data_IF_237199195828
#
_entry.id   IF_237199195828
#
_cell.length_a   1.000
_cell.length_b   1.000
_cell.length_c   1.000
_cell.angle_alpha   90.00
_cell.angle_beta   90.00
_cell.angle_gamma   90.00
#
_symmetry.space_group_name_H-M   'P 1'
#
loop_
_entity.id
_entity.type
_entity.pdbx_description
1 polymer ?
#
# COMPACT_ATOMS: atom_id res chain seq x y z
N UNK A 1 22.99 10.58 13.58
CA UNK A 1 23.01 9.22 13.67
C UNK A 1 24.36 8.40 13.25
N UNK A 2 25.12 7.92 13.69
CA UNK A 2 26.36 6.78 13.23
C UNK A 2 25.88 5.56 13.36
N UNK A 3 25.85 5.17 11.89
CA UNK A 3 25.46 3.43 11.93
C UNK A 3 26.90 2.63 11.72
N UNK A 4 27.32 2.11 13.01
CA UNK A 4 28.61 1.27 12.32
C UNK A 4 28.16 -0.36 12.45
N UNK A 5 28.92 -0.71 11.33
CA UNK A 5 28.82 -2.41 11.02
C UNK A 5 29.81 -3.07 11.54
N UNK A 6 29.65 -4.08 12.86
CA UNK A 6 30.65 -4.67 13.51
C UNK A 6 30.33 -5.71 13.20
N UNK A 7 31.27 -6.71 13.35
CA UNK A 7 31.09 -8.52 12.90
C UNK A 7 29.63 -9.06 13.01
N UNK A 8 29.84 -8.69 14.56
CA UNK A 8 28.38 -8.94 14.92
C UNK A 8 27.02 -8.73 14.97
N UNK A 9 26.65 -7.21 14.69
CA UNK A 9 25.70 -6.52 15.09
C UNK A 9 25.62 -4.92 14.48
N UNK A 10 25.03 -4.39 14.07
CA UNK A 10 24.76 -2.67 13.66
C UNK A 10 24.81 -2.36 14.65
N UNK A 11 25.91 -1.26 15.36
CA UNK A 11 26.02 -0.16 16.68
C UNK A 11 25.06 0.95 15.81
N UNK A 12 24.03 1.44 16.42
CA UNK A 12 24.03 2.95 16.59
C UNK A 12 24.12 3.79 17.75
N UNK A 13 25.13 5.11 16.92
CA UNK A 13 25.93 5.93 18.08
C UNK A 13 25.42 6.84 17.60
N UNK A 14 25.07 7.76 18.79
CA UNK A 14 24.27 9.11 18.51
C UNK A 14 25.43 10.02 18.73
N UNK A 15 26.14 9.60 19.65
CA UNK A 15 27.35 10.93 19.87
C UNK A 15 28.60 10.56 18.89
N UNK A 16 28.94 11.76 18.49
CA UNK A 16 30.52 12.01 17.41
C UNK A 16 31.95 11.99 18.17
N UNK A 17 31.75 12.52 19.86
CA UNK A 17 33.03 11.73 20.54
C UNK A 17 32.71 10.27 20.62
N UNK A 18 32.24 9.86 20.96
CA UNK A 18 32.84 7.99 20.87
C UNK A 18 33.48 7.74 19.81
N UNK A 19 32.87 8.14 18.29
CA UNK A 19 34.24 8.02 17.61
C UNK A 19 35.66 8.35 17.76
N UNK A 20 35.80 10.07 17.69
CA UNK A 20 36.85 10.53 17.73
C UNK A 20 37.58 9.92 18.77
N UNK A 21 37.14 8.73 20.15
CA UNK A 21 38.18 8.26 21.34
C UNK A 21 38.60 7.20 20.48
N UNK A 22 38.06 6.59 19.38
CA UNK A 22 38.41 5.08 19.03
C UNK A 22 39.31 5.25 18.65
N UNK A 23 40.27 4.44 19.00
CA UNK A 23 42.10 3.83 18.40
C UNK A 23 42.46 4.00 17.05
N UNK A 24 42.91 4.71 16.85
CA UNK A 24 43.23 4.28 15.39
C UNK A 24 42.49 5.93 14.67
N UNK A 25 41.82 6.46 15.01
CA UNK A 25 41.02 7.72 14.37
C UNK A 25 42.09 8.80 14.60
N UNK A 26 41.61 9.44 13.37
CA UNK A 26 42.61 10.68 13.09
C UNK A 26 41.52 11.40 12.46
N UNK A 27 41.57 12.60 12.44
CA UNK A 27 41.05 13.60 11.62
C UNK A 27 41.87 14.23 10.43
N UNK A 28 42.53 13.57 10.51
CA UNK A 28 43.95 14.07 9.47
C UNK A 28 44.82 13.62 8.13
N UNK A 29 43.66 12.35 7.83
CA UNK A 29 44.29 11.19 6.80
C UNK A 29 44.72 11.72 5.79
N UNK A 30 45.99 11.56 5.14
CA UNK A 30 46.64 11.43 3.71
C UNK A 30 45.95 10.02 3.01
N UNK A 31 44.78 10.67 2.15
CA UNK A 31 44.10 9.85 1.12
C UNK A 31 45.59 8.88 0.23
N UNK A 32 46.41 9.99 -0.19
CA UNK A 32 47.77 9.30 -0.51
C UNK A 32 48.63 8.34 0.10
N UNK A 33 48.85 8.43 0.95
CA UNK A 33 49.73 7.23 1.73
C UNK A 33 49.00 6.50 2.40
N UNK A 34 47.65 6.11 2.37
CA UNK A 34 46.88 4.43 2.75
C UNK A 34 45.73 4.23 1.76
N UNK A 35 45.83 3.22 1.89
CA UNK A 35 44.88 2.42 1.23
C UNK A 35 43.38 1.74 1.75
N UNK A 36 42.67 1.76 1.19
CA UNK A 36 40.94 1.83 1.99
C UNK A 36 41.25 0.46 2.53
N UNK A 37 40.96 -0.45 3.60
CA UNK A 37 40.24 -2.13 3.78
C UNK A 37 38.79 -1.86 4.07
N UNK A 38 38.10 -1.04 4.54
CA UNK A 38 36.72 -1.28 4.35
C UNK A 38 36.32 -0.18 4.78
N UNK A 39 34.48 0.03 4.69
CA UNK A 39 33.61 0.74 5.57
C UNK A 39 33.24 0.27 6.30
N UNK A 40 33.00 1.00 7.56
CA UNK A 40 32.97 0.53 8.67
C UNK A 40 31.95 0.86 9.49
N UNK A 41 31.28 2.23 9.02
CA UNK A 41 30.06 3.14 9.55
C UNK A 41 29.91 3.89 8.46
N UNK A 42 28.55 4.33 8.86
CA UNK A 42 27.76 5.91 8.00
C UNK A 42 27.53 6.40 9.14
N UNK A 43 27.52 7.59 8.86
CA UNK A 43 26.72 8.84 9.72
C UNK A 43 25.72 9.51 8.75
N UNK A 44 25.43 10.20 9.21
CA UNK A 44 24.15 11.13 8.83
C UNK A 44 23.31 11.71 10.22
N UNK A 45 24.28 13.55 9.86
CA UNK A 45 23.58 14.20 11.11
C UNK A 45 22.55 15.74 10.45
N UNK A 46 22.35 16.40 11.19
CA UNK A 46 22.04 17.38 10.93
C UNK A 46 22.51 18.63 10.78
N UNK A 47 23.83 18.68 11.67
CA UNK A 47 25.09 19.24 12.17
C UNK A 47 26.01 18.75 10.68
N UNK A 48 26.96 19.90 10.56
CA UNK A 48 27.67 19.18 9.40
C UNK A 48 29.10 18.71 9.94
N UNK A 49 29.84 17.37 10.33
CA UNK A 49 31.25 17.23 10.59
C UNK A 49 32.29 17.14 9.40
N UNK A 50 33.31 17.93 9.86
CA UNK A 50 34.70 18.32 9.00
C UNK A 50 34.90 17.15 8.46
N UNK A 51 35.30 17.04 7.25
CA UNK A 51 35.76 15.77 6.48
C UNK A 51 37.47 15.60 6.93
N UNK A 52 37.52 14.41 7.68
CA UNK A 52 38.83 13.88 8.01
C UNK A 52 39.97 13.37 7.39
N UNK A 53 39.88 13.80 5.78
CA UNK A 53 40.82 13.99 4.82
C UNK A 53 41.62 15.26 5.14
N UNK A 54 43.06 15.22 5.27
CA UNK A 54 43.91 16.24 5.38
C UNK A 54 43.89 16.89 3.87
N UNK A 55 43.80 16.97 2.42
CA UNK A 55 43.25 16.93 1.46
C UNK A 55 41.58 17.74 1.04
N UNK A 56 41.37 17.65 2.10
CA UNK A 56 39.46 18.28 2.30
C UNK A 56 38.82 19.17 3.46
N UNK A 57 38.92 18.86 4.48
CA UNK A 57 38.34 19.37 5.44
C UNK A 57 37.10 19.84 4.89
N UNK A 58 36.81 19.94 4.20
CA UNK A 58 34.92 20.38 4.21
C UNK A 58 33.91 19.59 5.36
N UNK A 59 33.08 20.57 5.88
CA UNK A 59 32.24 19.93 6.46
C UNK A 59 30.83 19.40 5.72
N UNK A 60 30.88 18.45 5.84
CA UNK A 60 30.03 16.97 5.65
C UNK A 60 28.74 16.90 6.30
N UNK A 61 27.01 16.83 6.01
CA UNK A 61 25.91 16.35 7.08
C UNK A 61 25.72 14.42 7.10
N UNK A 62 26.67 13.93 5.71
CA UNK A 62 26.95 12.36 5.94
C UNK A 62 27.99 11.73 4.76
N UNK A 63 28.36 10.89 5.61
CA UNK A 63 29.80 10.22 4.88
C UNK A 63 29.44 8.98 5.17
N UNK A 64 30.49 8.56 5.61
CA UNK A 64 30.98 7.24 6.13
C UNK A 64 32.56 7.14 6.91
N UNK A 65 31.95 6.44 7.55
CA UNK A 65 33.59 5.69 8.68
C UNK A 65 34.26 4.96 7.90
N UNK A 66 35.62 5.04 7.53
CA UNK A 66 36.72 3.98 6.88
C UNK A 66 37.79 3.57 7.52
N UNK A 67 38.22 2.26 7.65
CA UNK A 67 39.39 1.87 8.26
C UNK A 67 40.06 2.11 7.15
N UNK A 68 41.64 1.64 7.02
CA UNK A 68 42.56 1.83 6.16
C UNK A 68 43.36 0.60 6.43
N UNK A 69 44.50 -0.10 5.67
CA UNK A 69 45.03 -0.98 5.53
C UNK A 69 46.42 -0.62 6.82
N UNK A 70 46.70 0.31 7.17
CA UNK A 70 47.17 0.71 8.25
C UNK A 70 47.15 1.04 9.78
N UNK A 71 45.50 0.62 9.71
CA UNK A 71 44.76 0.51 10.82
C UNK A 71 44.41 1.71 11.48
N UNK A 72 44.19 2.89 10.61
CA UNK A 72 43.76 4.54 10.97
C UNK A 72 42.54 3.98 10.66
N UNK A 73 41.55 5.20 11.27
CA UNK A 73 40.40 5.12 11.14
C UNK A 73 40.23 6.43 10.79
N UNK A 74 38.69 6.98 9.77
CA UNK A 74 38.26 8.15 9.61
C UNK A 74 37.66 8.38 9.18
N UNK A 75 36.86 10.09 8.79
CA UNK A 75 35.39 10.22 8.63
C UNK A 75 35.58 10.65 7.24
N UNK A 76 34.87 9.91 6.23
CA UNK A 76 35.25 10.91 5.06
C UNK A 76 33.72 10.72 4.36
N UNK A 77 33.24 12.19 3.62
CA UNK A 77 32.12 12.79 2.84
C UNK A 77 32.20 11.82 1.38
N UNK A 78 31.13 11.63 1.03
CA UNK A 78 30.55 10.32 -0.15
C UNK A 78 31.53 10.69 -1.38
N UNK A 79 31.67 12.25 -1.42
CA UNK A 79 32.13 12.65 -2.68
C UNK A 79 33.51 12.51 -2.88
N UNK A 80 34.14 13.00 -1.64
CA UNK A 80 35.56 12.50 -0.94
C UNK A 80 35.61 11.70 -1.05
N UNK A 81 35.60 10.25 -0.78
CA UNK A 81 35.87 8.99 -0.56
C UNK A 81 35.80 8.53 -2.05
N UNK A 82 35.33 9.03 -3.06
CA UNK A 82 34.84 8.46 -4.53
C UNK A 82 36.23 9.31 -5.38
N UNK A 83 36.56 10.80 -5.09
CA UNK A 83 37.50 11.20 -5.68
C UNK A 83 38.56 10.80 -5.09
N UNK A 84 38.97 10.30 -4.07
CA UNK A 84 40.11 10.03 -3.29
C UNK A 84 40.85 8.46 -3.51
N UNK A 85 39.67 7.12 -3.58
CA UNK A 85 39.55 6.47 -3.31
C UNK A 85 39.20 5.33 -4.46
N UNK A 86 38.20 6.08 -5.28
CA UNK A 86 37.89 5.76 -6.74
C UNK A 86 36.31 4.68 -6.57
N UNK A 87 37.23 3.69 -7.35
CA UNK A 87 36.23 2.27 -7.43
C UNK A 87 35.77 1.82 -6.72
N UNK A 88 36.91 1.01 -5.67
CA UNK A 88 37.02 0.72 -4.45
C UNK A 88 36.07 0.71 -3.58
N UNK A 89 36.46 2.56 -3.13
CA UNK A 89 35.36 3.20 -2.06
C UNK A 89 34.07 2.71 -2.80
N UNK A 90 33.37 3.13 -3.98
CA UNK A 90 32.29 3.17 -4.48
C UNK A 90 31.32 1.47 -4.01
N UNK A 91 32.46 0.90 -4.40
CA UNK A 91 32.12 -0.48 -4.57
C UNK A 91 31.69 -1.92 -2.81
N UNK A 92 32.93 -0.86 -2.43
CA UNK A 92 33.18 -0.96 -0.74
C UNK A 92 31.39 -0.33 0.15
N UNK A 93 31.12 0.63 -0.74
CA UNK A 93 30.12 1.74 -0.40
C UNK A 93 28.85 1.38 -0.49
N UNK A 94 28.40 0.62 -1.43
CA UNK A 94 27.68 -0.03 -2.10
C UNK A 94 27.33 -1.32 -1.21
N UNK A 95 28.22 -2.15 -0.70
CA UNK A 95 28.18 -3.39 -0.36
C UNK A 95 27.81 -2.92 1.18
N UNK A 96 28.16 -2.06 1.63
CA UNK A 96 28.01 -1.52 2.84
C UNK A 96 26.71 -1.20 3.25
N UNK A 97 25.92 -0.23 2.06
CA UNK A 97 24.41 0.31 2.31
C UNK A 97 23.60 -1.49 2.34
N UNK A 98 24.62 -2.23 1.17
CA UNK A 98 23.18 -3.58 0.93
C UNK A 98 23.40 -4.00 2.22
N UNK A 99 24.30 -4.50 2.98
CA UNK A 99 24.77 -5.51 4.13
C UNK A 99 23.58 -4.61 5.40
N UNK A 100 23.65 -3.40 5.34
CA UNK A 100 23.03 -2.56 6.69
C UNK A 100 21.50 -2.80 6.10
N UNK A 101 21.61 -2.55 4.81
CA UNK A 101 19.81 -2.62 4.41
C UNK A 101 18.98 -4.08 4.62
N UNK A 102 20.07 -4.97 4.42
CA UNK A 102 19.39 -6.81 4.67
C UNK A 102 19.19 -6.81 6.04
N UNK A 103 19.97 -6.16 6.60
CA UNK A 103 20.01 -6.56 8.18
C UNK A 103 18.33 -5.67 8.95
N UNK A 104 18.68 -4.44 8.27
CA UNK A 104 16.96 -3.77 8.97
C UNK A 104 15.95 -4.24 8.10
N UNK A 105 15.96 -5.20 6.96
CA UNK A 105 15.21 -5.33 6.12
C UNK A 105 14.70 -6.69 7.35
N UNK A 106 15.63 -7.82 7.74
CA UNK A 106 15.73 -9.04 8.79
C UNK A 106 15.45 -8.52 10.13
N UNK A 107 15.76 -7.18 10.44
CA UNK A 107 15.09 -6.82 12.00
C UNK A 107 13.24 -6.75 11.58
N UNK A 108 13.20 -5.96 10.62
CA UNK A 108 11.75 -5.78 10.11
C UNK A 108 11.03 -6.46 10.24
N UNK A 109 11.04 -7.55 9.48
CA UNK A 109 10.75 -9.13 9.43
C UNK A 109 10.61 -9.87 10.14
N UNK A 110 11.62 -9.68 11.23
CA UNK A 110 11.63 -10.28 12.56
C UNK A 110 10.37 -9.87 13.52
N UNK A 111 10.40 -8.59 13.57
CA UNK A 111 9.41 -7.57 14.53
C UNK A 111 7.89 -7.87 13.88
N UNK A 112 8.15 -8.44 12.33
CA UNK A 112 6.50 -8.38 11.81
C UNK A 112 6.04 -9.73 11.94
N UNK A 113 6.85 -10.75 12.28
CA UNK A 113 6.81 -12.23 12.47
C UNK A 113 6.32 -12.61 13.44
N UNK A 114 6.83 -11.88 14.81
CA UNK A 114 6.29 -12.01 16.09
C UNK A 114 4.96 -11.36 16.69
N UNK A 115 4.38 -10.43 15.76
CA UNK A 115 3.09 -10.13 15.59
C UNK A 115 2.38 -10.70 14.77
N UNK A 116 2.27 -11.81 14.20
CA UNK A 116 2.00 -12.73 12.79
C UNK A 116 0.77 -13.49 13.82
N UNK A 117 0.46 -13.72 14.12
CA UNK A 117 -0.41 -14.20 15.29
C UNK A 117 -1.55 -13.20 15.69
N UNK A 118 -0.92 -12.22 15.46
CA UNK A 118 -2.20 -11.09 16.14
C UNK A 118 -2.82 -10.44 14.74
N UNK A 119 -2.16 -10.36 13.76
CA UNK A 119 -2.41 -10.00 12.70
C UNK A 119 -3.43 -10.71 11.88
N UNK A 120 -2.96 -12.30 12.53
CA UNK A 120 -3.81 -13.27 11.68
C UNK A 120 -5.42 -13.33 12.31
N UNK A 121 -5.34 -12.93 13.63
CA UNK A 121 -5.97 -12.96 14.59
C UNK A 121 -6.74 -11.93 14.28
N UNK A 122 -6.85 -10.79 13.95
CA UNK A 122 -7.13 -9.56 13.74
C UNK A 122 -8.17 -9.62 11.93
N UNK A 123 -7.50 -10.20 11.22
CA UNK A 123 -8.09 -10.59 9.83
C UNK A 123 -9.24 -11.74 10.32
N UNK A 124 -9.38 -11.95 11.35
CA UNK A 124 -10.27 -13.46 11.66
C UNK A 124 -11.52 -12.52 12.18
N UNK A 125 -11.00 -11.61 12.71
CA UNK A 125 -11.92 -10.90 13.75
C UNK A 125 -12.51 -9.69 12.75
N UNK A 126 -12.03 -9.33 11.59
CA UNK A 126 -12.99 -8.70 10.75
C UNK A 126 -13.74 -9.50 9.87
N UNK A 127 -13.38 -10.59 9.74
CA UNK A 127 -14.07 -11.58 8.54
C UNK A 127 -15.05 -12.30 9.79
N UNK A 128 -15.08 -12.55 10.77
CA UNK A 128 -15.98 -13.60 10.99
C UNK A 128 -17.22 -12.48 12.45
N UNK A 129 -16.49 -11.31 12.42
CA UNK A 129 -17.33 -10.47 12.94
C UNK A 129 -19.22 -10.40 12.70
N UNK A 130 -19.94 -10.21 13.79
CA UNK A 130 -21.73 -10.17 12.99
C UNK A 130 -21.28 -9.05 11.99
N UNK A 131 -21.98 -9.21 11.04
CA UNK A 131 -21.88 -8.79 9.37
C UNK A 131 -20.22 -8.12 9.07
N UNK A 132 -19.77 -9.43 9.53
CA UNK A 132 -17.81 -8.91 9.15
C UNK A 132 -17.93 -9.02 7.20
N UNK A 133 -16.91 -9.06 7.32
CA UNK A 133 -15.95 -9.18 5.76
C UNK A 133 -16.41 -10.45 5.02
N UNK A 134 -16.91 -11.85 5.71
CA UNK A 134 -17.52 -12.69 4.74
C UNK A 134 -18.61 -12.90 4.22
N UNK A 135 -19.48 -11.50 5.38
CA UNK A 135 -20.71 -11.46 5.07
C UNK A 135 -21.43 -10.12 4.00
N UNK A 136 -20.10 -9.28 4.20
CA UNK A 136 -20.50 -8.38 3.04
C UNK A 136 -19.92 -8.56 1.46
N UNK A 137 -18.76 -9.50 1.61
CA UNK A 137 -18.37 -10.48 0.26
C UNK A 137 -19.58 -10.98 -0.10
N UNK A 138 -20.38 -11.90 0.49
CA UNK A 138 -21.28 -13.18 -0.03
C UNK A 138 -22.56 -12.31 -0.30
N UNK A 139 -23.09 -10.93 0.09
CA UNK A 139 -24.38 -10.50 0.08
C UNK A 139 -24.21 -9.45 -0.75
N UNK A 140 -22.77 -8.77 -1.46
CA UNK A 140 -22.90 -8.02 -2.18
C UNK A 140 -22.63 -8.64 -3.69
N UNK A 141 -21.85 -9.76 -3.91
CA UNK A 141 -22.26 -10.87 -5.22
C UNK A 141 -23.79 -10.59 -5.88
N UNK A 142 -24.25 -10.52 -5.78
CA UNK A 142 -25.76 -11.20 -6.63
C UNK A 142 -25.68 -9.69 -6.88
N UNK A 143 -25.04 -8.45 -6.70
CA UNK A 143 -25.08 -7.14 -7.09
C UNK A 143 -24.10 -6.73 -8.32
N UNK A 144 -23.04 -7.63 -8.60
CA UNK A 144 -22.30 -7.49 -9.54
C UNK A 144 -22.11 -8.74 -10.27
N UNK A 145 -22.31 -9.80 -9.77
CA UNK A 145 -22.51 -11.29 -10.66
C UNK A 145 -23.97 -11.65 -11.55
N UNK A 146 -23.94 -11.87 -12.62
CA UNK A 146 -24.95 -12.17 -13.38
C UNK A 146 -25.43 -13.77 -12.85
N UNK A 147 -26.81 -14.09 -12.51
CA UNK A 147 -27.51 -15.25 -12.15
C UNK A 147 -26.95 -16.09 -10.32
N UNK A 148 -27.09 -14.64 -9.52
CA UNK A 148 -26.43 -15.20 -8.59
C UNK A 148 -28.12 -14.54 -7.31
N UNK A 149 -28.80 -14.16 -7.98
CA UNK A 149 -30.40 -13.77 -7.47
C UNK A 149 -30.69 -12.47 -7.03
N UNK A 150 -29.96 -11.38 -7.93
CA UNK A 150 -30.76 -10.14 -8.68
C UNK A 150 -31.17 -10.50 -10.08
N UNK A 151 -31.87 -9.57 -10.36
CA UNK A 151 -32.38 -9.66 -11.65
C UNK A 151 -31.08 -8.82 -12.70
N UNK A 152 -30.71 -9.00 -13.79
CA UNK A 152 -30.20 -8.81 -14.44
C UNK A 152 -30.23 -7.49 -14.83
N UNK A 153 -30.58 -6.61 -15.38
CA UNK A 153 -31.50 -5.34 -15.20
C UNK A 153 -30.65 -4.24 -13.96
N UNK A 154 -30.50 -4.69 -12.71
CA UNK A 154 -30.15 -3.96 -11.80
C UNK A 154 -28.39 -4.83 -11.41
N UNK A 155 -27.86 -5.78 -12.25
CA UNK A 155 -26.93 -5.83 -11.85
C UNK A 155 -25.32 -5.07 -13.00
N UNK A 156 -26.51 -5.23 -14.55
CA UNK A 156 -25.70 -4.40 -15.54
C UNK A 156 -25.67 -2.98 -15.28
N UNK A 157 -27.15 -2.12 -14.30
CA UNK A 157 -27.03 -1.22 -13.87
C UNK A 157 -25.88 -0.50 -13.01
N UNK A 158 -25.86 -1.39 -11.80
CA UNK A 158 -24.71 -1.05 -10.62
C UNK A 158 -23.22 -1.44 -12.14
N UNK A 159 -23.30 -2.28 -12.77
CA UNK A 159 -22.29 -2.05 -13.27
C UNK A 159 -21.70 -0.64 -14.06
N UNK A 160 -22.82 -0.13 -14.66
CA UNK A 160 -22.24 0.74 -15.38
C UNK A 160 -22.36 2.10 -14.66
N UNK A 161 -23.21 2.03 -13.49
CA UNK A 161 -23.07 2.89 -11.75
C UNK A 161 -21.29 2.91 -11.55
N UNK A 162 -20.57 1.67 -11.26
CA UNK A 162 -18.93 1.52 -10.84
C UNK A 162 -18.38 1.86 -12.07
N UNK A 163 -18.93 2.57 -13.13
CA UNK A 163 -17.62 2.54 -14.55
C UNK A 163 -17.85 3.80 -14.81
N UNK A 164 -18.89 4.47 -14.09
CA UNK A 164 -19.43 6.36 -14.48
C UNK A 164 -19.16 6.95 -13.43
N UNK A 165 -18.88 5.97 -11.59
CA UNK A 165 -18.70 7.12 -10.72
C UNK A 165 -20.21 7.17 -9.91
N UNK A 166 -21.01 7.20 -10.90
CA UNK A 166 -22.48 7.65 -10.14
C UNK A 166 -23.04 6.91 -8.87
N UNK A 167 -23.56 7.42 -7.89
CA UNK A 167 -24.88 7.03 -7.00
C UNK A 167 -26.20 6.74 -7.43
N UNK A 168 -26.33 7.51 -8.56
CA UNK A 168 -27.50 8.29 -8.80
C UNK A 168 -28.21 6.70 -9.59
N UNK A 169 -29.59 6.63 -9.33
CA UNK A 169 -30.17 5.76 -9.74
C UNK A 169 -30.87 6.19 -11.36
N UNK A 170 -31.15 6.07 -12.57
CA UNK A 170 -31.97 6.46 -13.28
C UNK A 170 -32.76 5.83 -13.90
N UNK A 171 -34.36 5.98 -14.29
CA UNK A 171 -35.11 5.20 -14.84
C UNK A 171 -35.74 5.97 -15.91
N UNK A 172 -35.70 5.13 -17.26
CA UNK A 172 -35.82 5.90 -18.60
C UNK A 172 -37.54 5.89 -18.91
N UNK A 173 -37.83 7.18 -19.43
CA UNK A 173 -39.27 7.49 -19.31
C UNK A 173 -39.65 7.71 -20.86
N UNK A 174 -40.69 7.77 -21.69
CA UNK A 174 -40.81 8.83 -22.79
C UNK A 174 -40.95 10.29 -22.20
N UNK A 175 -40.10 10.91 -23.30
CA UNK A 175 -39.68 12.17 -22.96
C UNK A 175 -41.21 13.24 -23.49
N UNK A 176 -41.16 13.89 -22.67
CA UNK A 176 -42.49 15.14 -23.14
C UNK A 176 -42.21 15.59 -24.33
N UNK A 177 -43.89 16.26 -24.98
CA UNK A 177 -43.58 17.19 -26.10
C UNK A 177 -42.27 17.58 -26.13
N UNK A 178 -42.38 18.64 -24.63
CA UNK A 178 -41.71 19.68 -24.28
C UNK A 178 -40.27 19.33 -24.43
N UNK A 179 -40.05 17.91 -23.65
CA UNK A 179 -38.48 17.60 -23.88
C UNK A 179 -37.58 17.52 -25.03
N UNK A 180 -38.74 17.03 -26.15
CA UNK A 180 -38.44 16.76 -27.45
C UNK A 180 -38.23 17.97 -27.98
N UNK A 181 -39.22 18.77 -27.91
CA UNK A 181 -39.12 20.22 -29.01
C UNK A 181 -37.93 21.17 -28.32
N UNK A 182 -37.63 21.22 -26.97
CA UNK A 182 -36.32 21.93 -26.35
C UNK A 182 -35.24 21.38 -26.78
N UNK A 183 -34.98 19.52 -27.04
CA UNK A 183 -33.99 19.10 -27.52
C UNK A 183 -33.47 19.15 -29.00
N UNK A 184 -35.01 19.41 -29.76
CA UNK A 184 -34.98 19.76 -31.57
C UNK A 184 -34.41 20.95 -31.80
N UNK A 185 -35.02 22.26 -30.90
CA UNK A 185 -34.69 23.20 -31.03
C UNK A 185 -33.01 23.80 -30.71
N UNK A 186 -32.42 22.60 -29.34
CA UNK A 186 -30.97 23.00 -29.45
C UNK A 186 -30.20 22.61 -30.37
N UNK A 187 -30.31 21.09 -31.04
CA UNK A 187 -29.53 20.55 -31.77
C UNK A 187 -29.85 20.87 -33.17
N UNK A 188 -30.85 21.86 -33.72
CA UNK A 188 -31.41 21.91 -34.94
C UNK A 188 -31.86 20.73 -35.63
N UNK A 189 -32.00 19.35 -35.40
CA UNK A 189 -32.72 18.11 -35.98
C UNK A 189 -33.47 17.82 -35.17
N UNK A 190 -34.35 16.98 -35.84
CA UNK A 190 -35.38 16.29 -35.28
C UNK A 190 -35.15 14.98 -34.67
N UNK A 191 -35.55 14.50 -33.34
CA UNK A 191 -34.80 13.70 -32.49
C UNK A 191 -35.94 12.14 -32.87
N UNK A 192 -35.33 11.18 -33.28
CA UNK A 192 -36.23 9.85 -33.49
C UNK A 192 -36.62 9.81 -32.36
N UNK A 193 -38.31 9.47 -32.42
CA UNK A 193 -39.22 8.62 -31.63
C UNK A 193 -39.56 7.30 -31.67
N UNK A 194 -39.82 6.46 -30.51
CA UNK A 194 -39.99 6.95 -29.20
C UNK A 194 -38.76 7.87 -28.80
N UNK A 195 -38.82 9.17 -27.90
CA UNK A 195 -37.41 9.31 -27.25
C UNK A 195 -37.77 9.32 -25.38
N UNK A 196 -36.42 9.13 -25.28
CA UNK A 196 -36.63 8.26 -23.88
C UNK A 196 -35.74 9.43 -23.07
N UNK A 197 -35.79 9.45 -21.79
CA UNK A 197 -34.87 10.58 -20.98
C UNK A 197 -34.98 9.80 -19.42
N UNK A 198 -34.07 10.36 -19.05
CA UNK A 198 -33.69 9.60 -17.81
C UNK A 198 -33.97 10.75 -16.83
N UNK A 199 -34.67 10.08 -15.96
CA UNK A 199 -34.85 10.92 -14.75
C UNK A 199 -34.57 10.05 -13.35
N UNK A 200 -33.84 10.85 -11.86
CA UNK A 200 -33.63 10.65 -11.14
C UNK A 200 -34.49 9.62 -10.28
N UNK A 201 -34.28 8.35 -9.67
CA UNK A 201 -34.91 7.58 -9.46
C UNK A 201 -34.45 7.44 -7.96
N UNK A 202 -33.28 7.69 -7.96
CA UNK A 202 -33.06 7.40 -5.98
C UNK A 202 -31.20 7.76 -6.21
N UNK A 203 -30.69 7.51 -4.76
CA UNK A 203 -29.10 7.45 -4.65
C UNK A 203 -29.23 6.42 -3.96
N UNK A 204 -27.73 5.43 -4.39
CA UNK A 204 -27.02 4.45 -3.24
C UNK A 204 -26.28 5.38 -2.97
N UNK A 205 -26.22 5.05 -1.34
CA UNK A 205 -24.47 5.62 -0.63
C UNK A 205 -24.06 4.17 -0.83
N UNK A 206 -22.60 4.66 -0.65
CA UNK A 206 -21.29 3.49 -0.18
C UNK A 206 -21.42 2.09 -1.53
N UNK A 207 -22.00 3.22 -2.76
CA UNK A 207 -21.13 2.07 -4.05
C UNK A 207 -19.96 1.70 -3.76
N UNK A 208 -18.52 2.62 -3.49
CA UNK A 208 -17.81 2.35 -3.26
C UNK A 208 -16.88 0.97 -2.48
N UNK A 209 -17.86 0.39 -2.22
CA UNK A 209 -18.07 -1.41 -1.34
C UNK A 209 -17.53 -2.16 -2.66
N UNK A 210 -18.24 -1.73 -3.58
CA UNK A 210 -18.48 -2.67 -5.13
C UNK A 210 -16.93 -2.14 -5.78
N UNK A 211 -16.06 -1.13 -5.61
CA UNK A 211 -14.88 -1.22 -6.10
C UNK A 211 -13.86 -2.44 -6.41
N UNK A 212 -13.22 -2.43 -7.08
CA UNK A 212 -12.12 -3.73 -6.96
C UNK A 212 -10.82 -4.19 -6.16
N UNK A 213 -10.89 -2.37 -5.65
CA UNK A 213 -9.68 -1.93 -4.66
C UNK A 213 -10.08 -2.47 -3.31
N UNK A 214 -11.60 -2.82 -3.30
CA UNK A 214 -11.90 -2.60 -1.93
C UNK A 214 -12.80 -4.25 -1.61
N UNK A 215 -12.51 -5.16 -2.82
CA UNK A 215 -12.81 -6.87 -2.88
C UNK A 215 -11.94 -7.26 -1.63
N UNK A 216 -13.24 -7.26 -0.59
CA UNK A 216 -12.50 -8.53 0.72
C UNK A 216 -11.94 -9.51 0.59
N UNK A 217 -12.60 -9.87 -0.56
CA UNK A 217 -11.24 -11.74 -0.44
C UNK A 217 -10.22 -11.55 -0.88
N UNK A 218 -9.76 -10.33 -1.92
CA UNK A 218 -8.69 -10.28 -2.03
C UNK A 218 -7.77 -9.91 -1.21
N UNK A 219 -8.13 -8.64 -0.28
CA UNK A 219 -7.90 -7.83 0.57
C UNK A 219 -7.07 -9.12 1.07
N UNK A 220 -8.45 -9.55 2.23
CA UNK A 220 -8.01 -10.29 3.65
C UNK A 220 -7.87 -11.95 3.30
N UNK A 221 -8.22 -12.36 2.34
CA UNK A 221 -7.57 -13.65 2.31
C UNK A 221 -6.71 -14.09 0.58
N UNK A 222 -6.48 -13.74 -0.07
CA UNK A 222 -5.50 -14.05 -0.93
C UNK A 222 -4.40 -13.09 -1.02
N UNK A 223 -4.35 -11.96 -0.16
CA UNK A 223 -3.56 -11.17 -0.13
C UNK A 223 -2.80 -11.16 1.34
N UNK A 224 -3.50 -10.74 2.31
CA UNK A 224 -3.18 -10.73 3.63
C UNK A 224 -2.54 -12.01 4.63
N UNK A 225 -4.21 -12.76 4.54
CA UNK A 225 -4.08 -14.22 5.20
C UNK A 225 -2.93 -15.16 4.34
N UNK A 226 -2.97 -15.42 2.95
CA UNK A 226 -2.17 -16.12 2.38
C UNK A 226 -0.84 -15.88 2.58
N UNK A 227 -0.08 -14.18 2.18
CA UNK A 227 1.16 -14.18 2.47
C UNK A 227 1.77 -14.54 3.81
N UNK A 228 0.53 -13.73 5.15
CA UNK A 228 1.12 -13.93 6.03
C UNK A 228 1.76 -15.29 6.68
N UNK A 229 0.47 -16.37 5.89
CA UNK A 229 1.30 -18.25 6.06
C UNK A 229 2.40 -18.68 5.32
N UNK A 230 1.99 -17.93 4.11
CA UNK A 230 3.51 -17.81 3.45
C UNK A 230 5.11 -17.07 4.11
N UNK A 231 4.48 -16.38 4.60
CA UNK A 231 5.89 -15.39 5.10
C UNK A 231 6.24 -16.55 6.91
N UNK A 232 5.10 -17.04 7.31
CA UNK A 232 5.45 -17.80 9.14
C UNK A 232 5.79 -18.90 8.81
N UNK A 233 6.23 -19.58 6.98
CA UNK A 233 6.61 -20.83 6.66
C UNK A 233 8.29 -20.90 6.21
N UNK A 234 8.71 -19.67 6.22
CA UNK A 234 9.89 -19.25 5.75
C UNK A 234 10.76 -18.79 6.95
N UNK A 235 12.09 -19.09 6.40
CA UNK A 235 13.56 -18.78 7.62
C UNK A 235 13.86 -17.15 7.45
N UNK A 236 13.49 -16.48 8.01
CA UNK A 236 14.22 -15.18 7.57
C UNK A 236 15.35 -14.84 7.74
N UNK A 237 16.36 -15.97 7.98
CA UNK A 237 17.65 -15.52 8.44
C UNK A 237 18.38 -16.12 6.76
N UNK A 238 18.20 -16.71 6.21
CA UNK A 238 18.41 -17.63 5.74
C UNK A 238 17.68 -16.73 4.02
N UNK A 239 17.19 -15.91 4.14
CA UNK A 239 16.33 -14.85 2.94
C UNK A 239 17.50 -14.60 2.06
N UNK A 240 17.11 -14.55 0.89
CA UNK A 240 18.48 -13.15 -0.14
C UNK A 240 17.71 -11.77 -0.29
N UNK A 241 18.49 -10.82 -0.22
CA UNK A 241 18.54 -9.56 -0.51
C UNK A 241 17.04 -8.97 -0.95
N UNK A 242 16.37 -9.70 -2.38
CA UNK A 242 15.84 -9.66 -3.18
C UNK A 242 14.27 -9.74 -2.44
N UNK A 243 14.50 -11.21 -1.65
CA UNK A 243 13.41 -12.00 -0.90
C UNK A 243 12.94 -10.95 0.34
N UNK A 244 13.81 -10.25 0.55
CA UNK A 244 13.84 -9.50 2.07
C UNK A 244 13.69 -8.17 1.57
N UNK A 245 13.56 -7.75 0.51
CA UNK A 245 13.32 -6.60 0.35
C UNK A 245 11.66 -6.54 -0.17
N UNK A 246 11.13 -7.68 -0.91
CA UNK A 246 10.09 -8.28 -1.24
C UNK A 246 9.20 -8.28 -0.43
N UNK A 247 9.53 -8.91 0.68
CA UNK A 247 8.97 -9.17 1.98
C UNK A 247 7.99 -7.92 2.93
N UNK A 248 9.66 -7.03 2.92
CA UNK A 248 9.06 -5.85 3.80
C UNK A 248 8.79 -4.66 3.34
N UNK A 249 8.72 -4.21 1.62
CA UNK A 249 7.25 -4.49 0.29
C UNK A 249 6.18 -4.20 1.02
N UNK A 250 5.92 -5.70 1.39
CA UNK A 250 4.74 -6.22 1.58
C UNK A 250 3.89 -5.90 2.98
N UNK A 251 5.31 -6.09 3.86
CA UNK A 251 5.17 -6.05 5.43
C UNK A 251 4.40 -4.12 5.50
N UNK A 252 5.03 -2.95 5.15
CA UNK A 252 4.67 -1.49 5.12
C UNK A 252 2.99 -1.66 4.24
N UNK A 253 2.66 -2.41 3.59
CA UNK A 253 1.41 -2.47 3.24
C UNK A 253 0.10 -2.87 4.02
N UNK A 254 0.46 -3.72 5.02
CA UNK A 254 -0.42 -4.68 5.85
C UNK A 254 -1.31 -3.70 6.72
N UNK A 255 -0.90 -2.50 7.20
CA UNK A 255 -1.68 -2.12 7.98
C UNK A 255 -2.69 -1.18 7.32
N UNK A 256 -2.30 -0.73 6.52
CA UNK A 256 -3.24 0.01 5.22
C UNK A 256 -4.10 -0.80 4.84
N UNK A 257 -3.77 -2.16 4.52
CA UNK A 257 -4.98 -2.68 3.96
C UNK A 257 -5.96 -3.60 5.06
N UNK A 258 -5.84 -3.49 6.44
CA UNK A 258 -6.61 -4.40 7.14
C UNK A 258 -7.52 -3.05 7.43
N UNK A 259 -6.67 -1.30 7.59
CA UNK A 259 -7.55 -0.02 7.82
C UNK A 259 -8.69 -0.13 6.91
N UNK A 260 -8.11 -0.26 5.21
CA UNK A 260 -9.25 -0.20 4.07
C UNK A 260 -9.99 -1.36 4.56
N UNK A 261 -9.99 -2.80 4.78
CA UNK A 261 -10.69 -3.90 4.67
C UNK A 261 -12.06 -3.51 5.84
N UNK A 262 -11.62 -2.50 7.22
CA UNK A 262 -12.27 -2.33 7.95
C UNK A 262 -13.52 -1.19 7.90
N UNK A 263 -12.96 -0.42 6.86
CA UNK A 263 -13.59 0.64 6.69
C UNK A 263 -14.48 0.05 5.53
N UNK A 264 -14.12 -0.36 4.72
CA UNK A 264 -15.31 -1.40 3.88
C UNK A 264 -16.34 -2.18 4.26
N UNK A 265 -16.03 -2.52 5.37
CA UNK A 265 -16.97 -3.52 5.88
C UNK A 265 -17.82 -2.89 7.14
N UNK A 266 -17.12 -1.48 7.56
CA UNK A 266 -18.50 -0.28 7.61
C UNK A 266 -19.26 0.28 6.92
N UNK A 267 -18.97 0.40 5.65
CA UNK A 267 -19.65 1.26 4.40
C UNK A 267 -20.10 -0.39 3.91
N UNK A 268 -19.51 -1.64 4.02
CA UNK A 268 -20.59 -2.80 3.56
C UNK A 268 -21.98 -2.80 4.17
N UNK A 269 -21.55 -2.67 5.74
CA UNK A 269 -23.43 -2.64 6.54
C UNK A 269 -24.07 -1.77 5.85
N UNK A 270 -23.86 -0.29 5.92
CA UNK A 270 -24.57 1.11 5.42
C UNK A 270 -25.35 0.60 4.11
N UNK A 271 -24.53 -0.05 3.43
CA UNK A 271 -24.34 -0.26 1.97
C UNK A 271 -25.22 -1.60 1.89
N UNK A 272 -25.45 -2.24 2.19
CA UNK A 272 -26.24 -3.64 1.96
C UNK A 272 -27.84 -3.61 3.27
N UNK A 273 -28.26 -2.50 2.91
CA UNK A 273 -29.42 -2.28 3.78
C UNK A 273 -30.95 -2.09 2.93
N UNK A 274 -31.90 -2.76 2.96
CA UNK A 274 -32.93 -2.92 2.34
C UNK A 274 -33.66 -1.60 1.17
N UNK A 275 -33.34 -0.85 2.78
CA UNK A 275 -33.55 1.06 2.40
C UNK A 275 -32.83 1.69 1.67
N UNK A 276 -31.55 1.22 1.68
CA UNK A 276 -30.60 1.71 0.80
C UNK A 276 -30.61 1.24 -1.12
N UNK A 277 -30.86 -0.04 -0.92
CA UNK A 277 -31.24 -0.65 -2.19
C UNK A 277 -32.54 -0.41 -2.98
N UNK A 278 -33.42 0.17 -1.84
CA UNK A 278 -35.04 0.23 -2.29
C UNK A 278 -34.97 0.55 -4.01
N UNK A 279 -34.67 1.68 -4.14
CA UNK A 279 -34.40 2.34 -5.34
C UNK A 279 -33.71 2.14 -6.59
N UNK A 280 -33.39 0.47 -6.70
CA UNK A 280 -33.53 -0.26 -7.58
C UNK A 280 -34.39 -1.15 -7.73
N UNK A 281 -35.19 -1.12 -7.06
CA UNK A 281 -36.86 -1.74 -7.37
C UNK A 281 -37.73 -0.96 -8.58
N UNK A 282 -37.41 -0.17 -9.34
CA UNK A 282 -37.66 1.09 -9.78
C UNK A 282 -37.50 0.82 -11.58
N UNK A 283 -36.07 0.15 -11.37
CA UNK A 283 -35.46 -0.37 -13.03
C UNK A 283 -36.00 -1.66 -13.49
N UNK A 284 -37.08 -2.77 -12.83
CA UNK A 284 -37.46 -3.59 -12.68
C UNK A 284 -38.75 -3.56 -13.23
N UNK A 285 -39.27 -4.26 -13.91
CA UNK A 285 -41.10 -3.96 -14.05
C UNK A 285 -41.29 -5.11 -14.39
N UNK A 286 -40.64 -6.73 -14.79
CA UNK A 286 -41.29 -8.05 -14.37
C UNK A 286 -41.70 -8.59 -13.10
N UNK A 287 -42.88 -9.28 -13.14
CA UNK A 287 -43.27 -9.20 -11.38
C UNK A 287 -42.09 -10.05 -11.18
N UNK A 288 -41.51 -11.19 -11.81
CA UNK A 288 -40.35 -12.14 -11.74
C UNK A 288 -39.29 -11.39 -11.36
N UNK A 289 -38.56 -10.64 -11.95
CA UNK A 289 -37.55 -9.80 -11.53
C UNK A 289 -37.93 -9.23 -10.34
N UNK A 290 -39.12 -8.73 -10.06
CA UNK A 290 -39.52 -7.44 -8.48
C UNK A 290 -39.36 -8.63 -7.39
N UNK A 291 -40.06 -9.54 -7.50
CA UNK A 291 -40.20 -10.67 -6.80
C UNK A 291 -38.58 -11.47 -6.31
N UNK A 292 -38.28 -11.32 -7.36
CA UNK A 292 -36.57 -11.66 -7.20
C UNK A 292 -35.72 -10.78 -6.49
N UNK A 293 -35.88 -9.85 -6.76
CA UNK A 293 -35.43 -8.64 -5.90
C UNK A 293 -35.77 -8.57 -4.42
N UNK A 294 -37.09 -8.91 -4.37
CA UNK A 294 -37.69 -8.29 -2.75
C UNK A 294 -37.23 -9.46 -2.26
N UNK A 295 -37.01 -10.61 -2.49
CA UNK A 295 -36.49 -12.29 -1.96
C UNK A 295 -35.04 -11.88 -1.52
N UNK A 296 -34.03 -10.98 -2.70
CA UNK A 296 -32.64 -10.78 -2.41
C UNK A 296 -32.91 -9.46 -0.84
N UNK A 297 -33.77 -8.45 -1.28
CA UNK A 297 -33.93 -7.16 -0.16
C UNK A 297 -34.09 -7.82 1.16
N UNK A 298 -34.91 -8.69 1.18
CA UNK A 298 -35.33 -9.45 2.42
C UNK A 298 -34.20 -10.34 3.38
N UNK A 299 -32.87 -11.02 2.32
CA UNK A 299 -32.15 -11.50 2.74
C UNK A 299 -30.76 -10.86 3.56
N UNK A 300 -31.34 -9.54 3.30
CA UNK A 300 -30.09 -8.38 4.10
C UNK A 300 -30.69 -7.77 5.49
N UNK A 301 -31.81 -7.99 5.88
CA UNK A 301 -32.45 -8.68 7.30
C UNK A 301 -31.71 -8.80 8.16
#
# INVERSE_FOLDING_TARGET
MITINTEKQLIRVDDWATLVERAGFTDDLDPKQHELKAIIGRYAFKDKLRCGLSSCHTPHNRGYIVATKSGLETNIGKDCGKTHFGVDFNDMSRQFERDITEKENRETLWSFHFRLDEILQTIDDIRRAERGADWVYRRSRPLIELNKGCPEKIVRRIGDMLKTGTSIVTVSREATKEEIDAKEARTGRQVRRPYYVDEPAGEIANLHVLYCENDLREILVLDLETKSKGLSNLDIDTMTYEQLLRWVKWVGTVEEKLQRAQDTVASGRQFLTAENLSCLSRIVSSDDDVRAFNEYLKSLA
#
